data_IF_661991378025
#
_entry.id   IF_661991378025
#
_cell.length_a   1.000
_cell.length_b   1.000
_cell.length_c   1.000
_cell.angle_alpha   90.00
_cell.angle_beta   90.00
_cell.angle_gamma   90.00
#
_symmetry.space_group_name_H-M   'P 1'
#
loop_
_entity.id
_entity.type
_entity.pdbx_description
1 polymer ?
#
# COMPACT_ATOMS: atom_id res chain seq x y z
N UNK A 1 14.71 -6.54 11.35
CA UNK A 1 14.53 -7.05 9.75
C UNK A 1 13.82 -6.07 9.61
N UNK A 2 13.81 -5.75 8.13
CA UNK A 2 12.97 -4.81 7.85
C UNK A 2 11.46 -5.12 6.95
N UNK A 3 10.46 -5.53 6.89
CA UNK A 3 9.90 -5.98 6.33
C UNK A 3 8.76 -4.89 5.41
N UNK A 4 9.03 -5.33 3.74
CA UNK A 4 8.59 -4.81 3.09
C UNK A 4 6.81 -5.07 2.94
N UNK A 5 6.22 -4.23 2.50
CA UNK A 5 4.62 -4.37 2.23
C UNK A 5 3.99 -4.01 1.18
N UNK A 6 3.31 -4.81 0.67
CA UNK A 6 2.22 -4.18 -0.70
C UNK A 6 1.00 -3.65 -0.10
N UNK A 7 0.67 -2.84 -1.25
CA UNK A 7 -0.97 -2.12 -1.28
C UNK A 7 -1.41 -1.72 -2.39
N UNK A 8 -3.02 -1.71 -1.85
CA UNK A 8 -3.75 -1.12 -3.06
C UNK A 8 -4.53 -0.27 -2.50
N UNK A 9 -4.13 1.30 -2.84
CA UNK A 9 -5.30 2.08 -2.41
C UNK A 9 -6.21 2.64 -3.31
N UNK A 10 -7.61 3.17 -3.52
CA UNK A 10 -8.33 3.36 -4.57
C UNK A 10 -9.03 4.81 -4.33
N UNK A 11 -9.14 5.42 -5.04
CA UNK A 11 -10.04 6.57 -5.38
C UNK A 11 -10.96 6.62 -6.02
N UNK A 12 -12.35 7.05 -5.32
CA UNK A 12 -13.75 7.92 -6.40
C UNK A 12 -13.79 9.07 -6.81
N UNK A 13 -13.67 9.52 -7.88
CA UNK A 13 -13.41 10.92 -8.81
C UNK A 13 -14.98 10.94 -9.10
N UNK A 14 -15.78 12.03 -8.69
CA UNK A 14 -16.56 12.56 -8.99
C UNK A 14 -17.28 12.70 -9.90
N UNK A 15 -16.37 12.17 -11.02
CA UNK A 15 -17.34 11.74 -12.62
C UNK A 15 -18.01 9.64 -12.34
N UNK A 16 -17.77 9.23 -10.95
CA UNK A 16 -17.85 7.83 -10.70
C UNK A 16 -16.79 6.99 -11.07
N UNK A 17 -15.51 8.10 -12.00
CA UNK A 17 -14.56 6.70 -12.56
C UNK A 17 -13.94 6.55 -11.02
N UNK A 18 -13.19 5.54 -11.12
CA UNK A 18 -12.51 4.78 -10.00
C UNK A 18 -10.79 4.62 -10.32
N UNK A 19 -10.10 5.22 -9.45
CA UNK A 19 -8.00 5.05 -9.51
C UNK A 19 -8.03 4.19 -8.44
N UNK A 20 -6.99 3.34 -8.98
CA UNK A 20 -6.12 2.69 -8.68
C UNK A 20 -4.50 3.34 -8.27
N UNK A 21 -4.07 2.59 -7.14
CA UNK A 21 -2.38 3.02 -7.15
C UNK A 21 -2.11 2.04 -6.25
N UNK A 22 -1.17 1.23 -6.71
CA UNK A 22 -0.67 0.06 -6.18
C UNK A 22 1.19 0.12 -5.92
N UNK A 23 1.75 -0.28 -5.03
CA UNK A 23 2.92 -0.26 -4.98
C UNK A 23 3.81 -0.67 -3.34
N UNK A 24 4.89 -0.92 -2.91
CA UNK A 24 5.43 -1.88 -1.98
C UNK A 24 6.26 -0.59 -1.69
N UNK A 25 6.19 -0.27 -0.10
CA UNK A 25 7.12 0.11 0.85
C UNK A 25 7.44 -0.75 2.28
N UNK A 26 8.09 -0.13 2.89
CA UNK A 26 9.00 -0.42 4.13
C UNK A 26 8.20 -0.03 5.18
N UNK A 27 7.78 -0.79 6.22
CA UNK A 27 7.23 -0.74 6.88
C UNK A 27 7.66 0.37 8.07
N UNK A 28 8.67 0.90 8.33
CA UNK A 28 8.84 2.15 8.59
C UNK A 28 8.45 3.35 8.06
N UNK A 29 8.63 3.27 7.06
CA UNK A 29 7.89 4.47 5.51
C UNK A 29 6.54 4.78 5.58
N UNK A 30 5.55 3.37 5.86
CA UNK A 30 4.31 3.63 6.22
C UNK A 30 3.46 4.94 6.42
N UNK A 31 3.63 5.13 7.99
CA UNK A 31 3.14 6.46 8.23
C UNK A 31 3.20 7.78 7.37
N UNK A 32 4.51 7.83 6.54
CA UNK A 32 4.63 9.35 5.70
C UNK A 32 3.35 8.63 4.10
N UNK A 33 3.81 7.38 3.98
CA UNK A 33 3.05 6.64 2.59
C UNK A 33 2.01 6.83 2.64
N UNK A 34 0.69 6.61 3.96
CA UNK A 34 -0.14 6.47 4.06
C UNK A 34 -0.83 8.39 4.10
N UNK A 35 -0.04 9.36 4.62
CA UNK A 35 -0.04 10.65 4.77
C UNK A 35 0.02 11.40 3.00
N UNK A 36 1.23 10.85 2.71
CA UNK A 36 1.00 11.05 1.09
C UNK A 36 0.05 10.80 0.27
N UNK A 37 -0.65 9.53 0.92
CA UNK A 37 -2.08 8.90 -0.48
C UNK A 37 -3.36 9.56 0.23
N UNK A 38 -3.40 10.34 1.52
CA UNK A 38 -4.65 10.89 1.75
C UNK A 38 -4.65 12.53 1.68
N UNK A 39 -3.77 12.83 1.39
CA UNK A 39 -3.10 14.62 0.46
C UNK A 39 -3.53 14.06 -0.47
N UNK A 40 -3.22 12.99 -1.56
CA UNK A 40 -3.91 12.62 -2.94
C UNK A 40 -5.46 12.85 -2.86
N UNK A 41 -6.14 12.39 -2.14
CA UNK A 41 -7.53 12.16 -1.94
C UNK A 41 -7.66 10.34 -1.98
N UNK A 42 -6.48 9.37 -1.62
CA UNK A 42 -6.75 7.94 -1.96
C UNK A 42 -6.92 7.46 -0.70
N UNK A 43 -8.26 6.32 -0.77
CA UNK A 43 -8.59 5.51 0.29
C UNK A 43 -8.46 4.69 0.35
N UNK A 44 -7.25 4.07 1.16
CA UNK A 44 -6.77 2.32 1.08
C UNK A 44 -7.87 1.51 1.75
N UNK A 45 -8.30 0.46 1.02
CA UNK A 45 -8.86 -0.39 1.53
C UNK A 45 -8.14 -1.91 2.01
N UNK A 46 -7.46 -2.24 1.09
CA UNK A 46 -6.42 -3.00 1.27
C UNK A 46 -5.25 -3.31 1.59
N UNK A 47 -4.20 -4.18 2.58
CA UNK A 47 -3.11 -3.92 2.49
C UNK A 47 -2.77 -5.68 3.02
N UNK A 48 -1.67 -6.33 2.50
CA UNK A 48 -1.15 -7.22 2.38
C UNK A 48 0.77 -7.44 2.40
N UNK A 49 0.74 -7.86 3.46
CA UNK A 49 2.35 -8.37 3.59
C UNK A 49 2.50 -9.62 3.12
N UNK A 50 3.36 -9.19 1.63
CA UNK A 50 3.78 -10.11 1.10
C UNK A 50 5.59 -10.12 1.93
N UNK A 51 5.87 -11.59 2.49
CA UNK A 51 7.13 -11.87 2.96
C UNK A 51 7.77 -12.70 2.17
N UNK A 52 8.81 -11.93 1.49
CA UNK A 52 9.61 -12.68 0.30
C UNK A 52 10.94 -13.05 0.94
N UNK A 53 10.64 -13.46 2.30
CA UNK A 53 12.09 -14.53 2.86
C UNK A 53 11.79 -15.73 2.55
N UNK A 54 12.89 -16.02 1.83
CA UNK A 54 12.61 -17.14 1.26
C UNK A 54 12.32 -18.17 2.37
N UNK A 55 11.42 -19.32 1.43
CA UNK A 55 10.83 -20.58 2.30
C UNK A 55 12.21 -21.32 3.03
N UNK A 56 12.51 -20.88 3.79
CA UNK A 56 13.78 -22.05 4.25
C UNK A 56 13.17 -23.09 4.52
N UNK A 57 12.85 -23.55 3.54
CA UNK A 57 12.80 -25.00 3.75
C UNK A 57 14.00 -26.27 4.65
N UNK A 58 12.99 -26.50 6.01
CA UNK A 58 13.77 -27.01 6.80
C UNK A 58 13.73 -28.60 6.52
#
# INVERSE_FOLDING_TARGET
>A
MVREIFYTAVRYNEDGSTQHASGVTRQNEWPALKRALARQGFHIKSWFLIDESPLMTA
#
